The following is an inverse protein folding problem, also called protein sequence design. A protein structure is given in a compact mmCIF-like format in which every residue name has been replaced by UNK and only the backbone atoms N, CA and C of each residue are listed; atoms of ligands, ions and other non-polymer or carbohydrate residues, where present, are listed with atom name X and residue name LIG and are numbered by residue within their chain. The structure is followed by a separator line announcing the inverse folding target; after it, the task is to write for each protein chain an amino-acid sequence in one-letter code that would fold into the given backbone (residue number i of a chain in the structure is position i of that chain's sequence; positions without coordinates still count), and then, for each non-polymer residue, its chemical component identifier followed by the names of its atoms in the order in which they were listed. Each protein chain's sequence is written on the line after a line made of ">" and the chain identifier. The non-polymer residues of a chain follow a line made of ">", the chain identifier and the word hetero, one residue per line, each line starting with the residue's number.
data_IF_740778939911
#
_entry.id   IF_740778939911
#
_cell.length_a   1.000
_cell.length_b   1.000
_cell.length_c   1.000
_cell.angle_alpha   90.00
_cell.angle_beta   90.00
_cell.angle_gamma   90.00
#
_symmetry.space_group_name_H-M   'P 1'
#
loop_
_entity.id
_entity.type
_entity.pdbx_description
1 polymer ?
#
# COMPACT_ATOMS: atom_id res chain seq x y z
N UNK A 1 -9.86 21.19 0.84
CA UNK A 1 -8.98 20.57 2.30
C UNK A 1 -7.83 20.24 1.69
N UNK A 2 -6.67 20.73 2.36
CA UNK A 2 -5.08 19.32 1.65
C UNK A 2 -5.42 18.31 2.40
N UNK A 3 -6.16 17.86 3.34
CA UNK A 3 -6.41 17.08 4.21
C UNK A 3 -6.99 15.86 3.48
N UNK A 4 -7.91 16.30 2.42
CA UNK A 4 -9.32 15.12 1.86
C UNK A 4 -8.17 14.71 0.34
N UNK A 5 -7.17 15.20 -0.19
CA UNK A 5 -6.15 14.52 -1.10
C UNK A 5 -4.60 13.62 0.00
N UNK A 6 -4.61 14.01 1.07
CA UNK A 6 -3.42 12.93 1.78
C UNK A 6 -3.59 11.43 1.25
N UNK A 7 -2.66 11.04 0.82
CA UNK A 7 -2.26 9.64 0.68
C UNK A 7 -1.90 8.58 1.57
N UNK A 8 -3.26 7.12 1.40
CA UNK A 8 -2.89 6.62 2.68
C UNK A 8 -3.73 5.34 2.18
N UNK A 9 -3.72 4.27 3.21
CA UNK A 9 -4.41 3.57 2.89
C UNK A 9 -6.01 2.91 3.63
N UNK A 10 -6.45 2.31 2.83
CA UNK A 10 -8.10 2.22 3.21
C UNK A 10 -8.00 0.95 3.49
N UNK A 11 -8.27 0.24 4.52
CA UNK A 11 -8.15 -1.47 4.42
C UNK A 11 -9.48 -1.78 5.33
N UNK A 12 -9.70 -2.74 4.53
CA UNK A 12 -10.85 -4.03 5.71
C UNK A 12 -10.81 -4.40 7.10
N UNK A 13 -11.45 -4.06 7.61
CA UNK A 13 -11.70 -4.48 9.31
C UNK A 13 -11.47 -5.80 9.78
N UNK A 14 -13.09 -5.98 8.56
CA UNK A 14 -13.41 -7.72 8.83
C UNK A 14 -12.29 -8.66 8.67
N UNK A 15 -11.69 -8.29 7.67
CA UNK A 15 -10.23 -9.13 6.94
C UNK A 15 -8.89 -8.95 8.33
N UNK A 16 -8.98 -7.28 8.52
CA UNK A 16 -8.02 -7.23 9.51
C UNK A 16 -7.98 -8.11 10.86
N UNK A 17 -9.50 -7.83 11.45
CA UNK A 17 -10.02 -9.02 13.03
C UNK A 17 -9.46 -10.51 12.67
N UNK A 18 -9.49 -11.14 11.60
CA UNK A 18 -9.31 -12.48 11.42
C UNK A 18 -7.68 -12.89 10.87
N UNK A 19 -6.60 -11.87 10.66
CA UNK A 19 -5.67 -12.23 10.09
C UNK A 19 -4.77 -12.15 11.48
N UNK A 20 -4.90 -11.97 12.91
CA UNK A 20 -4.08 -12.22 14.12
C UNK A 20 -2.89 -11.23 14.00
N UNK A 21 -3.13 -9.93 13.55
CA UNK A 21 -1.85 -9.02 13.83
C UNK A 21 -2.09 -8.99 15.44
N UNK A 22 -0.85 -8.43 16.03
CA UNK A 22 -0.47 -8.20 17.55
C UNK A 22 -1.52 -6.58 17.69
N UNK A 23 -1.54 -5.72 17.13
CA UNK A 23 -1.76 -4.50 17.05
C UNK A 23 -3.00 -4.28 15.97
N UNK A 24 -3.52 -3.02 16.02
CA UNK A 24 -4.40 -2.68 14.67
C UNK A 24 -3.81 -1.63 14.29
N UNK A 25 -4.22 -1.18 12.61
CA UNK A 25 -3.29 -0.27 12.05
C UNK A 25 -3.65 1.12 12.63
N UNK A 26 -4.41 1.42 13.52
CA UNK A 26 -4.13 2.77 14.31
C UNK A 26 -3.48 3.13 15.74
N UNK A 27 -3.61 1.35 16.23
CA UNK A 27 -2.43 1.57 17.07
C UNK A 27 -1.23 1.90 16.86
N UNK A 28 -0.85 0.88 15.52
CA UNK A 28 0.69 1.39 14.88
C UNK A 28 1.08 2.51 14.55
N UNK A 29 -0.21 3.18 14.17
CA UNK A 29 -0.01 4.79 13.98
C UNK A 29 0.70 5.46 14.98
N UNK A 30 -0.23 5.22 16.26
CA UNK A 30 -0.33 6.23 17.35
C UNK A 30 0.88 6.07 18.44
N UNK A 31 1.60 4.59 18.11
CA UNK A 31 2.87 4.11 18.65
C UNK A 31 3.89 4.42 17.96
N UNK A 32 3.51 4.78 16.95
CA UNK A 32 4.58 5.16 15.92
C UNK A 32 5.42 3.90 15.70
N UNK A 33 4.53 3.02 15.14
CA UNK A 33 5.26 1.76 14.89
C UNK A 33 5.09 1.54 13.04
N UNK A 34 3.93 2.51 12.76
CA UNK A 34 3.36 1.87 11.26
C UNK A 34 4.62 2.52 10.27
N UNK A 35 5.46 1.19 9.76
CA UNK A 35 6.30 1.37 9.10
C UNK A 35 6.00 0.75 7.67
N UNK A 36 6.66 0.79 6.96
CA UNK A 36 6.90 -0.16 5.37
C UNK A 36 6.72 -1.79 5.77
N UNK A 37 7.83 -1.85 6.35
CA UNK A 37 7.96 -3.73 7.50
C UNK A 37 6.63 -4.18 8.14
N UNK A 38 6.00 -3.10 9.00
CA UNK A 38 5.03 -3.23 9.33
C UNK A 38 3.22 -3.35 8.55
N UNK A 39 3.30 -2.33 7.27
CA UNK A 39 2.65 -2.93 6.38
C UNK A 39 3.06 -4.26 5.48
N UNK A 40 4.08 -4.46 5.35
CA UNK A 40 4.71 -5.53 5.04
C UNK A 40 4.21 -7.14 5.25
N UNK A 41 4.12 -6.70 6.33
CA UNK A 41 4.12 -8.21 7.84
C UNK A 41 2.70 -8.35 8.01
N UNK A 42 1.88 -6.90 8.09
CA UNK A 42 0.39 -7.40 8.61
C UNK A 42 -0.41 -7.90 6.51
N UNK A 43 0.32 -7.23 5.36
CA UNK A 43 -0.42 -7.13 4.42
C UNK A 43 -0.38 -8.94 4.08
N UNK A 44 1.23 -9.57 4.22
CA UNK A 44 1.22 -10.78 3.99
C UNK A 44 0.40 -12.05 5.16
N UNK A 45 0.02 -11.33 6.17
CA UNK A 45 -0.82 -12.02 6.94
C UNK A 45 -2.38 -11.89 6.63
N UNK A 46 -2.66 -11.15 5.62
CA UNK A 46 -3.69 -10.63 5.16
C UNK A 46 -3.90 -11.83 3.63
N UNK A 47 -2.80 -12.39 3.19
CA UNK A 47 -2.95 -13.43 1.92
C UNK A 47 -3.73 -14.81 2.75
N UNK A 48 -4.90 -15.38 1.69
CA UNK A 48 -5.05 -16.29 1.85
C UNK A 48 -5.81 -17.14 0.37
N UNK A 49 -5.34 -18.32 0.29
CA UNK A 49 -5.65 -19.15 -0.92
C UNK A 49 -7.54 -19.60 -0.55
N UNK A 50 -8.14 -18.95 -1.23
CA UNK A 50 -9.99 -18.91 -0.88
C UNK A 50 -10.65 -19.93 -1.76
N UNK A 51 -9.28 -20.43 -3.15
CA UNK A 51 -10.07 -21.89 -3.74
C UNK A 51 -9.45 -22.95 -3.80
N UNK A 52 -8.27 -22.98 -2.68
CA UNK A 52 -7.87 -24.29 -2.05
C UNK A 52 -6.54 -25.14 -3.33
N UNK A 53 -6.38 -24.34 -3.98
CA UNK A 53 -5.83 -24.99 -5.42
C UNK A 53 -4.24 -25.12 -5.34
N UNK A 54 -3.73 -23.99 -4.17
CA UNK A 54 -2.10 -23.97 -3.53
C UNK A 54 -1.54 -22.88 -4.42
N UNK A 55 -2.07 -22.58 -5.82
CA UNK A 55 -1.61 -21.30 -6.54
C UNK A 55 -2.08 -19.84 -6.28
N UNK A 56 -1.11 -19.36 -6.53
CA UNK A 56 -1.44 -17.85 -6.30
C UNK A 56 -2.10 -17.11 -7.41
N UNK A 57 -3.07 -16.84 -7.37
CA UNK A 57 -3.78 -16.95 -8.16
C UNK A 57 -5.08 -15.45 -8.18
N UNK A 58 -6.13 -14.90 -8.89
CA UNK A 58 -6.88 -13.58 -8.88
C UNK A 58 -8.10 -14.20 -8.32
N UNK A 59 -8.54 -15.52 -7.57
CA UNK A 59 -9.29 -16.12 -7.00
C UNK A 59 -9.04 -15.89 -5.53
N UNK A 60 -7.51 -15.50 -5.34
CA UNK A 60 -7.14 -15.37 -3.84
C UNK A 60 -7.57 -14.11 -2.91
N UNK A 61 -7.22 -14.32 -1.64
CA UNK A 61 -7.30 -12.81 -0.95
C UNK A 61 -5.86 -12.40 -1.11
N UNK A 62 -5.80 -11.27 -0.83
CA UNK A 62 -3.93 -10.60 -0.64
C UNK A 62 -4.38 -9.36 0.42
N UNK A 63 -3.08 -9.30 0.41
CA UNK A 63 -2.31 -8.38 1.29
C UNK A 63 -2.86 -6.51 0.65
N UNK A 64 -1.95 -6.41 -0.47
CA UNK A 64 -2.31 -4.99 -1.08
C UNK A 64 -3.14 -5.10 -2.41
N UNK A 65 -4.24 -4.59 -2.84
CA UNK A 65 -4.52 -4.35 -3.94
C UNK A 65 -4.58 -3.26 -4.51
N UNK A 66 -3.44 -2.35 -5.55
CA UNK A 66 -3.70 -1.24 -6.01
C UNK A 66 -2.38 -0.84 -6.93
N UNK A 67 -2.62 0.15 -7.61
CA UNK A 67 -1.84 0.52 -8.98
C UNK A 67 -0.85 0.35 -8.80
N UNK A 68 0.37 -0.34 -9.63
CA UNK A 68 1.44 -0.06 -8.75
C UNK A 68 2.50 0.92 -9.39
N UNK A 69 1.92 1.92 -10.48
CA UNK A 69 2.40 3.19 -10.43
C UNK A 69 2.02 4.26 -9.55
N UNK A 70 1.09 4.08 -8.62
CA UNK A 70 0.52 4.72 -8.00
C UNK A 70 1.50 4.70 -6.38
N UNK A 71 1.48 3.27 -5.91
CA UNK A 71 1.87 2.13 -5.12
C UNK A 71 4.04 3.61 -4.98
N UNK A 72 4.48 2.80 -6.07
CA UNK A 72 5.99 3.18 -6.09
C UNK A 72 6.12 4.58 -5.91
N UNK A 73 5.10 5.17 -6.81
CA UNK A 73 5.29 6.96 -6.70
C UNK A 73 5.30 7.76 -5.08
N UNK A 74 4.39 6.87 -4.51
CA UNK A 74 4.20 7.31 -3.31
C UNK A 74 4.79 7.10 -2.34
N UNK A 75 5.74 5.65 -2.60
CA UNK A 75 6.62 5.39 -1.78
C UNK A 75 8.09 5.59 -1.81
N UNK A 76 8.69 5.71 -3.08
CA UNK A 76 9.76 6.33 -3.66
C UNK A 76 9.64 7.87 -2.81
N UNK A 77 8.64 8.84 -3.34
CA UNK A 77 8.76 10.13 -2.63
C UNK A 77 8.57 10.02 -0.87
N UNK A 78 8.05 9.29 -0.28
CA UNK A 78 7.64 8.96 1.02
C UNK A 78 8.89 8.69 1.57
N UNK A 79 9.67 7.69 1.02
CA UNK A 79 11.33 7.62 1.99
C UNK A 79 12.66 8.19 1.88
N UNK A 80 11.90 9.71 1.10
CA UNK A 80 12.97 10.41 1.14
C UNK A 80 14.28 10.39 0.27
N UNK A 81 13.95 9.91 -0.68
CA UNK A 81 14.67 9.85 -1.97
C UNK A 81 14.50 10.82 -2.55
N UNK A 82 16.22 11.78 -3.46
CA UNK A 82 15.99 12.29 -3.79
C UNK A 82 16.44 12.16 -5.13
N UNK A 83 15.78 12.12 -6.49
CA UNK A 83 15.99 11.72 -7.53
C UNK A 83 17.01 12.64 -8.47
N UNK A 84 16.86 13.95 -7.66
CA UNK A 84 17.84 15.01 -8.16
C UNK A 84 17.81 16.12 -7.28
N UNK A 85 19.24 16.19 -7.01
CA UNK A 85 20.14 16.97 -6.59
C UNK A 85 20.38 18.54 -7.22
N UNK A 86 21.16 19.72 -6.25
CA UNK A 86 21.81 20.48 -7.19
C UNK A 86 23.07 20.51 -7.08
N UNK A 87 24.14 21.01 -7.88
CA UNK A 87 25.34 21.48 -8.25
C UNK A 87 25.92 22.28 -7.63
N UNK A 88 27.06 22.80 -7.58
CA UNK A 88 27.93 23.75 -7.11
C UNK A 88 27.47 25.35 -7.37
N UNK A 89 26.57 25.01 -8.67
CA UNK A 89 26.16 26.16 -9.70
C UNK A 89 24.45 26.33 -9.05
N UNK A 90 23.95 25.74 -8.29
CA UNK A 90 22.74 25.38 -7.88
C UNK A 90 21.42 24.72 -9.38
N UNK A 91 22.35 24.25 -10.42
CA UNK A 91 21.57 23.78 -11.32
C UNK A 91 21.38 22.31 -11.15
N UNK A 92 20.14 21.96 -11.57
CA UNK A 92 19.73 20.21 -10.81
C UNK A 92 20.23 19.02 -11.96
N UNK A 93 20.53 18.20 -11.16
CA UNK A 93 21.29 17.34 -11.35
C UNK A 93 20.66 15.78 -10.88
N UNK A 94 20.65 14.35 -11.85
CA UNK A 94 20.40 13.62 -11.48
C UNK A 94 21.50 12.70 -10.81
N UNK A 95 21.10 12.16 -9.63
CA UNK A 95 21.93 11.89 -8.48
C UNK A 95 21.73 10.55 -8.45
N UNK A 96 20.79 9.66 -8.64
CA UNK A 96 20.45 8.32 -8.49
C UNK A 96 21.52 7.80 -8.53
N UNK A 97 22.51 7.44 -10.04
CA UNK A 97 23.37 6.22 -10.42
C UNK A 97 24.44 6.41 -9.30
N UNK A 98 24.81 7.50 -8.61
CA UNK A 98 25.78 7.53 -7.82
C UNK A 98 25.29 7.51 -6.23
N UNK A 99 23.63 7.33 -5.92
CA UNK A 99 23.27 7.75 -4.68
C UNK A 99 23.13 6.10 -4.04
N UNK A 100 24.19 5.26 -3.27
CA UNK A 100 23.64 4.34 -2.87
C UNK A 100 22.53 4.07 -2.34
N UNK A 101 22.48 4.42 -1.10
CA UNK A 101 21.19 4.71 -0.14
C UNK A 101 20.04 4.95 -0.84
N UNK A 102 19.93 5.76 -2.04
CA UNK A 102 18.97 5.80 -2.70
C UNK A 102 18.38 4.78 -3.64
N UNK A 103 19.19 3.89 -3.94
CA UNK A 103 19.20 2.96 -4.61
C UNK A 103 18.66 1.60 -3.83
N UNK A 104 19.29 1.34 -2.94
CA UNK A 104 18.96 0.30 -1.66
C UNK A 104 17.43 0.48 -1.23
N UNK A 105 17.03 1.72 -1.08
CA UNK A 105 16.11 1.99 -0.45
C UNK A 105 14.73 1.64 -1.56
N UNK A 106 14.83 1.72 -3.24
CA UNK A 106 14.24 1.67 -4.20
C UNK A 106 14.36 0.00 -4.29
N UNK A 107 15.05 -0.47 -4.04
CA UNK A 107 15.42 -2.05 -4.25
C UNK A 107 14.66 -2.57 -3.30
N UNK A 108 14.62 -2.04 -2.02
CA UNK A 108 13.49 -2.76 -0.82
C UNK A 108 12.28 -2.32 -1.11
N UNK A 109 11.49 -1.40 -1.77
CA UNK A 109 10.82 -0.75 -1.94
C UNK A 109 9.73 -2.06 -3.35
N UNK A 110 10.81 -2.18 -4.14
CA UNK A 110 9.95 -3.16 -4.88
C UNK A 110 10.43 -4.62 -4.46
N UNK A 111 11.02 -5.16 -3.50
CA UNK A 111 11.33 -6.43 -2.88
C UNK A 111 10.10 -6.50 -2.32
N UNK A 112 9.36 -5.51 -1.66
CA UNK A 112 8.36 -5.35 -1.09
C UNK A 112 7.24 -5.95 -1.61
N UNK A 113 6.92 -5.28 -2.84
CA UNK A 113 5.60 -4.85 -3.62
C UNK A 113 5.94 -6.29 -4.94
N UNK A 114 7.20 -6.85 -5.29
CA UNK A 114 7.08 -8.14 -5.58
C UNK A 114 6.62 -9.14 -5.06
N UNK A 115 6.89 -9.13 -3.99
CA UNK A 115 6.08 -10.83 -3.45
C UNK A 115 4.58 -10.68 -3.67
N UNK A 116 4.27 -11.86 -4.47
CA UNK A 116 3.11 -12.20 -4.75
C UNK A 116 1.85 -12.38 -3.26
N UNK A 117 2.86 -12.70 -2.76
CA UNK A 117 1.68 -12.86 -0.82
C UNK A 117 1.01 -11.48 -0.74
N UNK A 118 2.11 -10.70 -0.86
CA UNK A 118 1.49 -8.92 0.16
C UNK A 118 1.15 -8.37 -1.19
N UNK A 119 1.32 -8.35 -2.84
CA UNK A 119 0.91 -7.58 -3.86
C UNK A 119 0.23 -8.01 -4.80
N UNK A 120 -0.57 -8.30 -5.13
CA UNK A 120 -1.42 -8.54 -6.50
C UNK A 120 -1.49 -7.94 -7.31
N UNK A 121 -0.89 -7.69 -8.56
CA UNK A 121 -1.25 -6.60 -10.09
C UNK A 121 -1.88 -6.96 -10.75
N UNK A 122 -2.98 -7.38 -10.65
CA UNK A 122 -3.89 -8.35 -11.51
C UNK A 122 -4.00 -7.37 -12.92
N UNK A 123 -3.43 -6.63 -13.58
CA UNK A 123 -3.33 -6.09 -14.69
C UNK A 123 -2.96 -4.28 -14.59
N UNK A 124 -2.16 -3.72 -15.54
CA UNK A 124 -1.51 -2.56 -16.33
C UNK A 124 -2.97 -1.67 -16.71
N UNK A 125 -4.28 -2.26 -16.68
CA UNK A 125 -4.87 -1.81 -17.42
C UNK A 125 -6.08 -0.83 -16.57
N UNK A 126 -6.77 -1.79 -15.43
CA UNK A 126 -7.65 -1.69 -14.43
C UNK A 126 -7.78 -1.06 -12.79
N UNK A 127 -6.94 -0.37 -12.47
CA UNK A 127 -6.42 0.13 -11.51
C UNK A 127 -7.77 0.64 -10.38
N UNK A 128 -8.72 1.38 -11.67
CA UNK A 128 -9.73 1.47 -11.26
C UNK A 128 -10.77 0.81 -10.73
N UNK A 129 -10.78 -0.13 -11.34
CA UNK A 129 -11.93 -1.61 -10.94
C UNK A 129 -11.65 -2.23 -10.06
N UNK A 130 -10.08 -2.42 -9.64
CA UNK A 130 -9.51 -3.13 -8.95
C UNK A 130 -9.70 -2.47 -7.21
N UNK A 131 -9.62 -1.04 -7.44
CA UNK A 131 -9.62 -0.36 -5.85
C UNK A 131 -11.06 -0.82 -5.09
N UNK A 132 -11.89 -0.17 -5.83
CA UNK A 132 -13.54 -0.91 -5.83
C UNK A 132 -14.02 -1.91 -5.80
N UNK A 133 -13.78 -2.81 -6.30
CA UNK A 133 -14.62 -4.02 -6.62
C UNK A 133 -13.54 -4.87 -5.61
N UNK A 134 -12.57 -4.99 -5.43
CA UNK A 134 -11.81 -6.25 -4.36
C UNK A 134 -12.21 -5.90 -2.99
N UNK A 135 -12.30 -4.90 -2.14
CA UNK A 135 -12.86 -4.39 -0.69
C UNK A 135 -14.15 -4.74 -0.73
N UNK A 136 -14.66 -4.33 -1.79
CA UNK A 136 -16.62 -4.93 -1.81
C UNK A 136 -16.77 -6.62 -2.09
N UNK A 137 -15.54 -7.14 -2.40
CA UNK A 137 -15.49 -8.81 -2.17
C UNK A 137 -14.88 -9.21 -1.08
N UNK A 138 -14.56 -8.42 -0.04
CA UNK A 138 -13.48 -8.97 0.80
C UNK A 138 -12.51 -9.83 0.39
N UNK A 139 -11.55 -9.42 -0.84
CA UNK A 139 -10.71 -10.26 -1.43
C UNK A 139 -8.82 -9.50 -1.08
N UNK A 140 -9.38 -8.33 -0.82
CA UNK A 140 -7.85 -7.85 -0.50
C UNK A 140 -8.30 -6.66 1.18
N UNK A 141 -6.90 -6.81 1.61
CA UNK A 141 -7.08 -6.20 3.10
C UNK A 141 -6.58 -4.51 2.79
N UNK A 142 -5.82 -4.29 1.96
CA UNK A 142 -5.27 -3.19 2.33
C UNK A 142 -5.38 -2.38 0.65
N UNK A 143 -6.11 -1.02 0.13
CA UNK A 143 -5.41 -0.39 -0.88
C UNK A 143 -5.38 0.92 -0.65
N UNK A 144 -4.63 1.45 -1.79
CA UNK A 144 -4.46 3.07 -1.89
C UNK A 144 -5.31 3.96 -1.67
N UNK A 145 -5.37 4.67 -1.06
CA UNK A 145 -6.87 5.50 -1.36
C UNK A 145 -6.40 7.32 -0.59
N UNK A 146 -8.04 7.67 -0.42
CA UNK A 146 -7.41 9.34 0.05
C UNK A 146 -8.65 8.92 0.98
N UNK A 147 -9.20 9.82 2.32
CA UNK A 147 -10.22 9.84 3.51
C UNK A 147 -11.23 10.65 2.59
N UNK A 148 -11.19 11.11 1.51
CA UNK A 148 -12.37 11.52 0.57
C UNK A 148 -13.48 10.14 0.20
N UNK A 149 -12.09 9.20 -0.21
CA UNK A 149 -12.39 7.72 -0.72
C UNK A 149 -13.61 7.23 0.33
N UNK A 150 -13.21 7.65 1.23
CA UNK A 150 -14.10 6.88 2.34
C UNK A 150 -15.71 7.56 2.32
N UNK A 151 -15.67 8.54 2.78
CA UNK A 151 -16.94 9.45 2.47
C UNK A 151 -17.63 9.18 1.34
N UNK A 152 -17.16 8.79 -0.15
CA UNK A 152 -17.85 8.78 -1.60
C UNK A 152 -17.98 7.88 -2.01
N UNK A 153 -16.74 6.65 -2.06
CA UNK A 153 -17.07 5.48 -3.01
C UNK A 153 -17.51 4.54 -1.68
N UNK A 154 -16.62 3.70 -0.20
CA UNK A 154 -16.91 3.36 0.50
C UNK A 154 -18.35 3.12 1.36
N UNK A 155 -18.23 4.32 1.58
CA UNK A 155 -19.53 4.33 2.43
C UNK A 155 -21.27 4.25 1.67
N UNK A 156 -20.98 3.99 0.55
CA UNK A 156 -22.11 3.29 -0.11
C UNK A 156 -22.62 1.97 -0.14
N UNK A 157 -21.40 1.33 0.56
CA UNK A 157 -21.36 -0.19 0.34
C UNK A 157 -21.91 -0.81 1.42
N UNK A 158 -22.75 -1.28 1.66
CA UNK A 158 -23.62 -1.65 3.10
C UNK A 158 -22.85 -2.66 3.50
N UNK A 159 -21.86 -3.47 3.25
CA UNK A 159 -21.32 -4.52 3.34
C UNK A 159 -19.89 -4.47 3.94
N UNK A 160 -19.70 -3.30 3.88
CA UNK A 160 -17.85 -2.82 3.89
C UNK A 160 -17.63 -1.86 5.29
N UNK A 161 -16.94 -2.53 6.03
CA UNK A 161 -16.60 -2.06 7.25
C UNK A 161 -14.91 -1.70 6.62
N UNK A 162 -14.46 -0.76 6.43
CA UNK A 162 -13.32 0.03 5.97
C UNK A 162 -12.76 1.27 7.12
N UNK A 163 -11.69 1.14 7.23
CA UNK A 163 -10.47 2.04 7.74
C UNK A 163 -9.75 2.80 7.59
N UNK A 164 -9.06 4.11 7.88
CA UNK A 164 -8.41 4.84 6.75
C UNK A 164 -6.71 4.64 7.69
N UNK A 165 -5.80 4.44 7.14
CA UNK A 165 -4.50 4.95 7.68
C UNK A 165 -3.44 5.50 7.13
N UNK A 166 -2.63 6.53 7.50
CA UNK A 166 -1.73 7.55 6.34
C UNK A 166 -0.63 6.36 5.63
N UNK A 167 -0.04 6.54 4.50
CA UNK A 167 1.07 5.97 4.11
C UNK A 167 2.05 5.50 5.14
N UNK A 168 2.77 4.51 5.37
CA UNK A 168 3.78 4.09 6.37
C UNK A 168 4.89 5.13 6.54
N UNK A 169 5.74 5.68 7.22
CA UNK A 169 6.62 5.90 7.18
C UNK A 169 7.85 4.45 6.73
N UNK A 170 9.33 4.95 5.80
CA UNK A 170 10.31 4.26 5.56
C UNK A 170 10.48 3.23 6.00
N UNK A 171 11.03 3.93 7.81
CA UNK A 171 11.28 3.17 8.72
C UNK A 171 10.84 4.28 10.30
#
# INVERSE_FOLDING_TARGET
>A
SPISRAGGFIFDKDIYDKIGADKTPYEYVRDNEWTLDTLARTAKLGYKDLNGNAQIDKEDQFGIGSSWKEIYARYINGSGISLISQDENGYPVFDLPDNQTAIDKMLRIFDLFNDKEIYNNPSKSDAEVLANGEIAKHNVLYVLGHPNGMGTKYRQLDNVNVGFVPCPKYD
#
